data_IF_242570413801
#
_entry.id   IF_242570413801
#
_cell.length_a   1.000
_cell.length_b   1.000
_cell.length_c   1.000
_cell.angle_alpha   90.00
_cell.angle_beta   90.00
_cell.angle_gamma   90.00
#
_symmetry.space_group_name_H-M   'P 1'
#
loop_
_entity.id
_entity.type
_entity.pdbx_description
1 polymer ?
#
# COMPACT_ATOMS: atom_id res chain seq x y z
N UNK A 1 16.11 -7.96 4.82
CA UNK A 1 15.13 -7.80 5.53
C UNK A 1 14.41 -6.88 5.93
N UNK A 2 15.78 -5.82 6.69
CA UNK A 2 15.49 -4.66 7.97
C UNK A 2 14.71 -3.70 7.18
N UNK A 3 14.71 -3.36 5.64
CA UNK A 3 14.10 -2.50 4.94
C UNK A 3 12.45 -2.73 4.92
N UNK A 4 11.77 -4.16 4.18
CA UNK A 4 11.08 -4.34 4.36
C UNK A 4 9.90 -4.39 5.79
N UNK A 5 10.37 -4.61 6.37
CA UNK A 5 9.85 -4.51 7.91
C UNK A 5 9.66 -2.78 8.33
N UNK A 6 10.74 -2.25 7.77
CA UNK A 6 10.69 -0.52 8.02
C UNK A 6 9.73 -0.39 7.25
N UNK A 7 9.51 -0.46 6.00
CA UNK A 7 8.21 -0.08 5.06
C UNK A 7 6.51 -0.60 5.51
N UNK A 8 6.65 -1.50 6.27
CA UNK A 8 5.61 -2.17 6.70
C UNK A 8 5.27 -1.66 8.24
N UNK A 9 6.24 -0.74 8.80
CA UNK A 9 5.82 -0.35 10.15
C UNK A 9 5.33 1.04 9.63
N UNK A 10 6.27 1.70 8.69
CA UNK A 10 5.88 3.21 8.20
C UNK A 10 4.69 3.02 7.88
N UNK A 11 4.03 1.87 7.20
CA UNK A 11 2.63 2.01 6.50
C UNK A 11 1.95 0.78 6.71
N UNK A 12 2.05 0.11 7.65
CA UNK A 12 0.72 -0.84 8.14
C UNK A 12 -0.20 -0.71 8.35
N UNK A 13 -0.84 0.67 8.90
CA UNK A 13 -2.02 1.07 8.70
C UNK A 13 -2.79 1.10 7.45
N UNK A 14 -1.99 1.25 6.38
CA UNK A 14 -2.40 1.40 5.13
C UNK A 14 -2.52 0.33 4.31
N UNK A 15 -1.75 -0.92 5.03
CA UNK A 15 -1.35 -2.00 4.37
C UNK A 15 -2.98 -2.61 4.99
N UNK A 16 -3.31 -2.87 6.18
CA UNK A 16 -4.30 -2.79 7.04
C UNK A 16 -5.59 -2.72 6.34
N UNK A 17 -5.49 -1.55 6.08
CA UNK A 17 -6.94 -0.63 5.43
C UNK A 17 -7.24 -1.69 4.03
N UNK A 18 -6.10 -1.86 3.13
CA UNK A 18 -5.98 -2.49 2.25
C UNK A 18 -6.56 -3.63 2.00
N UNK A 19 -6.13 -4.51 2.99
CA UNK A 19 -6.65 -5.59 3.59
C UNK A 19 -7.63 -5.81 4.13
N UNK A 20 -8.75 -4.60 4.51
CA UNK A 20 -10.10 -5.15 4.95
C UNK A 20 -10.98 -4.09 4.22
N UNK A 21 -10.54 -3.74 2.94
CA UNK A 21 -10.95 -3.27 2.05
C UNK A 21 -11.22 -4.20 0.63
N UNK A 22 -9.99 -4.78 0.39
CA UNK A 22 -10.03 -5.73 -0.84
C UNK A 22 -10.01 -7.15 -0.47
N UNK A 23 -9.16 -7.73 0.51
CA UNK A 23 -9.12 -8.99 1.12
C UNK A 23 -10.11 -9.82 1.38
N UNK A 24 -10.53 -9.03 2.65
CA UNK A 24 -11.95 -9.16 3.47
C UNK A 24 -13.32 -9.61 2.44
N UNK A 25 -13.16 -8.44 1.64
CA UNK A 25 -14.64 -9.31 0.79
C UNK A 25 -14.47 -10.33 -0.40
N UNK A 26 -12.85 -9.86 -1.04
CA UNK A 26 -13.22 -10.92 -1.84
C UNK A 26 -13.06 -12.70 -0.94
N UNK A 27 -12.82 -12.37 0.30
CA UNK A 27 -12.77 -13.99 0.99
C UNK A 27 -14.51 -14.03 1.29
N UNK A 28 -14.86 -13.42 1.67
CA UNK A 28 -16.80 -13.05 2.17
C UNK A 28 -17.21 -13.88 0.72
N UNK A 29 -16.83 -13.25 -0.43
CA UNK A 29 -17.41 -13.96 -1.72
C UNK A 29 -17.11 -15.10 -2.01
N UNK A 30 -15.71 -15.91 -1.64
CA UNK A 30 -15.79 -16.86 -1.90
C UNK A 30 -16.18 -17.88 -1.11
N UNK A 31 -16.32 -17.53 0.52
CA UNK A 31 -17.24 -18.69 1.11
C UNK A 31 -18.31 -18.33 0.84
N UNK A 32 -19.30 -17.35 1.20
CA UNK A 32 -20.99 -17.25 1.25
C UNK A 32 -21.51 -17.28 -0.23
N UNK A 33 -20.89 -16.36 -1.28
CA UNK A 33 -21.41 -16.60 -2.63
C UNK A 33 -22.06 -17.87 -3.15
N UNK A 34 -23.23 -17.88 -3.56
CA UNK A 34 -24.09 -19.05 -4.32
C UNK A 34 -23.76 -18.81 -5.78
N UNK A 35 -22.84 -17.85 -6.01
CA UNK A 35 -22.63 -17.03 -8.00
C UNK A 35 -21.04 -17.53 -8.24
N UNK A 36 -20.62 -18.58 -9.10
CA UNK A 36 -19.50 -18.77 -9.74
C UNK A 36 -19.08 -17.10 -10.03
N UNK A 37 -18.28 -16.41 -9.67
CA UNK A 37 -17.38 -15.15 -9.64
C UNK A 37 -16.35 -16.00 -10.41
N UNK A 38 -15.72 -16.55 -11.55
CA UNK A 38 -14.71 -16.55 -12.58
C UNK A 38 -14.51 -14.69 -12.72
N UNK A 39 -12.79 -14.81 -12.39
CA UNK A 39 -11.94 -13.48 -12.84
C UNK A 39 -12.65 -12.80 -11.33
N UNK A 40 -13.30 -12.70 -10.52
CA UNK A 40 -13.32 -11.58 -9.75
C UNK A 40 -12.13 -11.40 -8.84
N UNK A 41 -11.31 -12.15 -8.82
CA UNK A 41 -9.45 -11.39 -8.41
C UNK A 41 -9.07 -10.36 -9.24
N UNK A 42 -9.35 -10.46 -10.82
CA UNK A 42 -8.96 -9.29 -11.65
C UNK A 42 -9.70 -8.14 -11.24
N UNK A 43 -11.30 -7.79 -10.45
CA UNK A 43 -11.70 -6.69 -10.21
C UNK A 43 -11.15 -6.42 -9.16
N UNK A 44 -10.36 -7.48 -7.79
CA UNK A 44 -10.10 -6.94 -6.78
C UNK A 44 -8.38 -6.15 -7.84
N UNK A 45 -7.88 -6.59 -8.50
CA UNK A 45 -6.39 -6.49 -8.97
C UNK A 45 -6.47 -4.91 -9.37
N UNK A 46 -7.31 -4.82 -10.22
CA UNK A 46 -7.85 -3.49 -11.08
C UNK A 46 -8.12 -2.51 -10.14
N UNK A 47 -8.74 -2.89 -9.00
CA UNK A 47 -9.24 -1.88 -7.60
C UNK A 47 -8.17 -1.29 -7.10
N UNK A 48 -7.39 -2.67 -6.88
CA UNK A 48 -6.21 -2.07 -5.94
C UNK A 48 -5.15 -1.50 -7.34
N UNK A 49 -4.89 -1.18 -8.47
CA UNK A 49 -4.28 -0.12 -9.63
C UNK A 49 -4.96 1.18 -9.59
N UNK A 50 -6.49 1.22 -9.52
CA UNK A 50 -7.49 2.28 -9.43
C UNK A 50 -7.05 3.21 -8.70
N UNK A 51 -6.74 2.49 -7.34
CA UNK A 51 -6.80 3.17 -5.93
C UNK A 51 -5.11 4.03 -6.26
N UNK A 52 -3.97 3.53 -6.84
CA UNK A 52 -3.11 4.11 -7.10
C UNK A 52 -3.26 5.22 -8.16
N UNK A 53 -3.52 4.89 -9.06
CA UNK A 53 -3.86 6.05 -9.91
C UNK A 53 -4.79 7.35 -9.69
N UNK A 54 -6.01 6.73 -8.57
CA UNK A 54 -7.24 8.11 -8.71
C UNK A 54 -6.55 8.78 -7.22
N UNK A 55 -6.20 8.02 -6.10
CA UNK A 55 -5.72 8.77 -4.88
C UNK A 55 -4.22 9.17 -4.47
N UNK A 56 -3.53 8.20 -5.18
CA UNK A 56 -2.10 8.63 -5.28
C UNK A 56 -1.15 9.20 -6.05
N UNK A 57 -2.04 10.19 -6.52
CA UNK A 57 -1.30 10.91 -7.73
C UNK A 57 -0.11 11.85 -7.00
N UNK A 58 1.39 11.53 -7.37
CA UNK A 58 2.93 11.75 -6.79
C UNK A 58 2.91 13.24 -6.53
N UNK A 59 2.72 14.00 -7.34
CA UNK A 59 2.83 15.56 -7.09
C UNK A 59 2.24 15.93 -6.07
N UNK A 60 0.90 16.06 -5.81
CA UNK A 60 0.15 16.52 -4.37
C UNK A 60 1.05 16.05 -3.50
N UNK A 61 0.69 14.66 -3.66
CA UNK A 61 1.65 13.47 -2.34
C UNK A 61 3.23 13.97 -1.90
N UNK A 62 4.04 14.01 -3.34
CA UNK A 62 5.18 15.02 -2.63
C UNK A 62 5.12 15.95 -1.76
N UNK A 63 4.50 17.04 -2.23
CA UNK A 63 4.57 18.32 -1.03
C UNK A 63 3.97 18.44 0.05
N UNK A 64 2.55 17.45 0.31
CA UNK A 64 1.80 17.23 1.85
C UNK A 64 3.56 16.22 2.20
N UNK A 65 4.19 15.51 1.70
CA UNK A 65 5.38 14.21 2.54
C UNK A 65 6.67 15.26 2.81
N UNK A 66 6.54 16.00 2.23
CA UNK A 66 8.12 17.20 2.37
C UNK A 66 7.89 18.13 3.62
N UNK A 67 6.74 18.25 3.89
CA UNK A 67 6.46 18.95 4.92
C UNK A 67 6.75 18.39 6.81
N UNK A 68 5.90 16.64 6.62
CA UNK A 68 6.50 15.65 7.58
C UNK A 68 7.59 14.65 7.77
N UNK A 69 8.21 14.70 6.39
CA UNK A 69 9.82 14.40 6.07
C UNK A 69 10.81 15.55 7.17
N UNK A 70 10.68 16.36 6.75
CA UNK A 70 11.12 17.77 7.72
C UNK A 70 11.12 17.48 9.02
N UNK A 71 9.80 17.38 9.51
CA UNK A 71 9.56 17.79 10.88
C UNK A 71 9.74 16.28 11.70
N UNK A 72 9.52 15.24 10.84
CA UNK A 72 10.19 14.15 11.58
C UNK A 72 11.84 14.10 11.66
N UNK A 73 12.71 14.61 10.79
CA UNK A 73 14.06 14.54 10.83
C UNK A 73 14.37 15.89 11.71
N UNK A 74 13.58 16.69 12.28
CA UNK A 74 13.95 17.95 12.71
C UNK A 74 13.76 17.13 14.42
N UNK A 75 12.65 16.70 14.91
CA UNK A 75 12.49 15.63 15.88
C UNK A 75 13.70 14.77 16.15
N UNK A 76 13.68 13.86 15.36
CA UNK A 76 14.90 12.88 15.88
C UNK A 76 16.36 13.75 15.58
N UNK A 77 16.76 14.58 15.16
CA UNK A 77 18.28 14.81 15.34
C UNK A 77 18.57 16.36 15.67
N UNK A 78 17.38 17.16 15.82
CA UNK A 78 17.90 18.17 16.21
C UNK A 78 18.53 19.32 15.24
N UNK A 79 18.35 19.06 13.70
CA UNK A 79 18.72 19.63 12.83
C UNK A 79 18.11 19.76 11.92
N UNK A 80 18.12 21.11 11.19
CA UNK A 80 17.70 21.01 9.82
C UNK A 80 17.73 20.21 8.78
N UNK A 81 17.11 19.30 8.52
CA UNK A 81 18.07 18.55 7.01
C UNK A 81 17.72 19.19 5.70
N UNK A 82 18.81 18.52 4.69
CA UNK A 82 18.88 19.39 3.70
C UNK A 82 18.04 18.91 2.57
N UNK A 83 17.81 19.55 1.57
CA UNK A 83 16.39 19.45 0.63
C UNK A 83 17.01 17.50 -0.15
N UNK A 84 18.37 17.43 -0.10
CA UNK A 84 18.29 15.88 -0.43
C UNK A 84 17.90 15.29 0.23
N UNK A 85 18.26 14.72 1.59
CA UNK A 85 17.64 13.96 3.09
C UNK A 85 16.22 14.11 2.85
N UNK A 86 15.34 15.14 2.86
CA UNK A 86 13.91 15.19 2.20
C UNK A 86 13.71 14.93 1.14
N UNK A 87 14.31 15.15 -0.02
CA UNK A 87 13.96 14.65 -1.41
C UNK A 87 13.80 12.19 -0.85
N UNK A 88 15.25 12.22 -0.34
CA UNK A 88 15.06 10.33 -0.18
C UNK A 88 14.30 10.24 0.64
N UNK A 89 13.98 11.11 1.97
CA UNK A 89 12.76 10.31 2.99
C UNK A 89 11.15 10.31 2.24
N UNK A 90 11.11 11.14 1.22
CA UNK A 90 9.79 11.28 0.62
C UNK A 90 9.78 10.05 -0.47
N UNK A 91 10.89 10.06 -1.00
CA UNK A 91 10.79 8.93 -2.13
C UNK A 91 10.62 7.40 -1.32
N UNK A 92 11.70 7.26 0.14
CA UNK A 92 11.22 5.84 1.07
C UNK A 92 10.05 5.71 1.24
N UNK A 93 9.17 6.89 1.67
CA UNK A 93 7.73 6.88 1.69
C UNK A 93 6.34 6.25 0.83
N UNK A 94 6.92 7.00 -0.79
CA UNK A 94 5.90 6.60 -1.70
C UNK A 94 6.98 4.76 -1.48
N UNK A 95 7.88 4.96 -2.16
CA UNK A 95 8.65 3.57 -2.20
C UNK A 95 7.75 2.20 -1.34
N UNK A 96 7.76 2.44 0.06
CA UNK A 96 7.40 1.71 0.50
C UNK A 96 5.89 1.45 0.61
N UNK A 97 4.82 2.59 0.06
CA UNK A 97 3.52 2.48 0.01
C UNK A 97 3.42 1.93 -1.69
N UNK A 98 3.90 1.78 -2.52
CA UNK A 98 3.97 1.01 -3.66
C UNK A 98 4.55 -0.34 -3.44
N UNK A 99 5.45 -0.65 -2.42
CA UNK A 99 5.52 -1.95 -2.17
C UNK A 99 4.38 -2.59 -1.03
N UNK A 100 3.40 -1.71 -0.14
CA UNK A 100 2.49 -2.59 0.19
C UNK A 100 1.26 -2.40 -0.50
N UNK A 101 1.16 -2.07 -1.48
CA UNK A 101 0.16 -1.83 -3.11
C UNK A 101 0.31 -3.27 -3.82
N UNK A 102 1.92 -3.37 -3.90
CA UNK A 102 1.75 -4.57 -4.58
C UNK A 102 2.18 -5.64 -3.81
N UNK A 103 2.10 -5.89 -2.34
CA UNK A 103 2.06 -7.00 -1.88
C UNK A 103 0.45 -7.50 -1.27
N UNK A 104 -0.57 -6.18 -0.92
CA UNK A 104 -1.51 -6.60 -0.74
C UNK A 104 -2.18 -7.82 -2.54
N UNK A 105 -1.78 -7.08 -3.58
CA UNK A 105 -1.37 -7.86 -4.76
C UNK A 105 -1.51 -9.22 -4.66
N UNK A 106 -0.56 -9.62 -4.19
CA UNK A 106 0.63 -10.39 -4.18
C UNK A 106 -0.48 -11.81 -2.93
N UNK A 107 -1.52 -10.15 -1.90
CA UNK A 107 -2.27 -11.36 -1.17
C UNK A 107 -3.62 -11.70 -1.78
N UNK A 108 -3.91 -11.01 -2.72
CA UNK A 108 -4.71 -11.47 -3.99
C UNK A 108 -5.04 -12.75 -4.50
N UNK A 109 -3.77 -13.16 -5.32
CA UNK A 109 -3.65 -13.98 -6.21
C UNK A 109 -3.48 -15.17 -5.48
N UNK A 110 -2.54 -15.14 -3.99
CA UNK A 110 -2.44 -16.20 -2.97
C UNK A 110 -3.75 -16.58 -2.26
N UNK A 111 -4.56 -15.46 -2.11
CA UNK A 111 -6.26 -16.49 -1.68
C UNK A 111 -7.02 -16.73 -2.85
N UNK A 112 -6.99 -15.99 -3.61
CA UNK A 112 -7.47 -16.78 -5.09
C UNK A 112 -6.75 -18.43 -5.41
N UNK A 113 -5.84 -18.52 -5.15
CA UNK A 113 -4.97 -19.76 -5.69
C UNK A 113 -5.85 -20.94 -4.04
N UNK A 114 -5.68 -20.07 -3.16
CA UNK A 114 -6.29 -21.09 -2.06
C UNK A 114 -7.31 -21.93 -1.91
N UNK A 115 -8.55 -20.56 -2.82
CA UNK A 115 -10.00 -21.09 -3.03
C UNK A 115 -10.27 -21.89 -4.68
N UNK A 116 -8.87 -22.35 -5.21
CA UNK A 116 -8.97 -23.13 -6.46
C UNK A 116 -9.61 -21.95 -7.54
N UNK A 117 -9.73 -20.62 -7.00
CA UNK A 117 -10.31 -19.58 -8.47
C UNK A 117 -9.42 -18.85 -9.06
N UNK A 118 -7.84 -19.69 -9.43
CA UNK A 118 -7.08 -19.08 -10.26
C UNK A 118 -7.25 -19.72 -11.44
#
# INVERSE_FOLDING_TARGET
MKQLLTYFKLQYKLFLTLILLVIVPLVLVYLFSPYEWDNLYWLALTFIFALKVVFYKEAPLKKKLIGEVRERFISKTGKVPSKMQIVRGVDEIIVARDVMLVSVGVCVLIVTLFFGKL
#
